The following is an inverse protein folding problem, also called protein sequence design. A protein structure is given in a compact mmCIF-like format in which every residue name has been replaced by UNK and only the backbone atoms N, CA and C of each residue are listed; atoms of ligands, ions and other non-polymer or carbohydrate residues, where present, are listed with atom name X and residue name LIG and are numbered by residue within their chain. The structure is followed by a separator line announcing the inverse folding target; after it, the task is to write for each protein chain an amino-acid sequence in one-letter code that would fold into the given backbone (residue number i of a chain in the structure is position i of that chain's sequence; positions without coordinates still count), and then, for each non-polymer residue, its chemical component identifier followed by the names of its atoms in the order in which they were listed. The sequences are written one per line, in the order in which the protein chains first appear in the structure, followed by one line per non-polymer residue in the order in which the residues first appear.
data_IF_047456676202
#
_entry.id   IF_047456676202
#
_cell.length_a   1.000
_cell.length_b   1.000
_cell.length_c   1.000
_cell.angle_alpha   90.00
_cell.angle_beta   90.00
_cell.angle_gamma   90.00
#
_symmetry.space_group_name_H-M   'P 1'
#
loop_
_entity.id
_entity.type
_entity.pdbx_description
1 polymer ?
#
# COMPACT_ATOMS: atom_id res chain seq x y z
N UNK A 1 -3.55 8.44 -11.35
CA UNK A 1 -1.89 9.26 -11.65
C UNK A 1 -1.69 10.69 -11.60
N UNK A 2 -2.77 11.49 -11.63
CA UNK A 2 -2.63 12.77 -11.34
C UNK A 2 -2.45 13.75 -10.09
N UNK A 3 -3.64 12.85 -9.44
CA UNK A 3 -3.19 13.10 -7.57
C UNK A 3 -1.86 12.86 -7.19
N UNK A 4 -1.68 11.99 -7.11
CA UNK A 4 0.03 11.30 -6.82
C UNK A 4 1.10 12.79 -7.86
N UNK A 5 1.21 12.97 -8.87
CA UNK A 5 1.52 14.10 -9.32
C UNK A 5 1.57 15.35 -8.82
N UNK A 6 0.34 15.89 -8.69
CA UNK A 6 -0.39 16.95 -8.27
C UNK A 6 0.25 17.14 -6.84
N UNK A 7 0.54 16.12 -6.19
CA UNK A 7 0.62 15.95 -4.43
C UNK A 7 2.21 15.98 -4.48
N UNK A 8 3.03 15.58 -5.20
CA UNK A 8 4.48 15.01 -5.18
C UNK A 8 5.00 16.49 -5.58
N UNK A 9 4.78 16.79 -6.95
CA UNK A 9 5.15 18.50 -7.23
C UNK A 9 5.39 19.73 -6.65
N UNK A 10 4.05 19.45 -5.42
CA UNK A 10 4.40 20.76 -4.28
C UNK A 10 4.75 20.46 -3.15
N UNK A 11 5.20 19.22 -2.86
CA UNK A 11 5.08 18.44 -1.69
C UNK A 11 6.95 19.46 -0.91
N UNK A 12 6.73 19.11 -0.07
CA UNK A 12 8.05 19.47 0.82
C UNK A 12 8.85 18.04 0.97
N UNK A 13 9.42 17.81 -0.16
CA UNK A 13 10.29 16.69 0.26
C UNK A 13 10.98 16.33 1.13
N UNK A 14 11.45 17.11 1.53
CA UNK A 14 12.93 17.29 2.71
C UNK A 14 12.92 16.53 4.15
N UNK A 15 11.72 16.80 4.79
CA UNK A 15 10.75 16.36 5.43
C UNK A 15 10.54 14.75 5.30
N UNK A 16 10.04 14.45 4.15
CA UNK A 16 9.63 12.72 4.01
C UNK A 16 10.61 12.06 4.04
N UNK A 17 11.84 12.35 2.57
CA UNK A 17 12.26 11.66 2.34
C UNK A 17 13.33 10.82 3.57
N UNK A 18 12.70 10.65 4.58
CA UNK A 18 13.85 10.12 5.99
C UNK A 18 13.80 8.69 5.57
N UNK A 19 15.19 8.38 5.26
CA UNK A 19 15.54 6.78 5.16
C UNK A 19 15.14 6.00 6.68
N UNK A 20 14.98 7.13 7.81
CA UNK A 20 14.09 6.18 9.11
C UNK A 20 12.47 5.83 8.53
N UNK A 21 12.32 7.00 8.03
CA UNK A 21 10.92 6.49 7.97
C UNK A 21 10.44 5.70 7.17
N UNK A 22 11.14 5.41 5.91
CA UNK A 22 11.15 4.28 4.85
C UNK A 22 11.10 2.76 5.72
N UNK A 23 12.33 2.93 6.84
CA UNK A 23 12.44 1.59 7.35
C UNK A 23 11.70 1.24 8.17
N UNK A 24 11.01 2.32 9.06
CA UNK A 24 9.98 2.01 9.69
C UNK A 24 8.61 1.83 9.31
N UNK A 25 8.20 2.03 8.03
CA UNK A 25 7.28 0.95 7.43
C UNK A 25 7.60 -0.40 7.02
N UNK A 26 8.75 -0.55 5.86
CA UNK A 26 9.25 -1.79 5.17
C UNK A 26 9.19 -2.63 5.81
N UNK A 27 10.31 -2.66 7.13
CA UNK A 27 10.70 -3.22 7.83
C UNK A 27 9.77 -4.29 8.34
N UNK A 28 8.71 -3.75 8.90
CA UNK A 28 6.95 -5.03 9.64
C UNK A 28 6.82 -4.80 8.40
N UNK A 29 6.62 -4.84 7.25
CA UNK A 29 5.85 -5.17 6.25
C UNK A 29 6.87 -6.44 5.60
N UNK A 30 7.65 -6.50 5.00
CA UNK A 30 8.95 -6.98 4.99
C UNK A 30 8.69 -8.41 6.18
N UNK A 31 8.62 -8.41 7.44
CA UNK A 31 8.77 -9.47 8.07
C UNK A 31 7.51 -9.71 7.47
N UNK A 32 6.17 -9.44 8.08
CA UNK A 32 5.27 -9.66 7.74
C UNK A 32 4.94 -10.82 6.35
N UNK A 33 5.45 -10.33 5.17
CA UNK A 33 5.96 -10.80 4.02
C UNK A 33 6.46 -12.23 4.08
N UNK A 34 7.72 -12.18 4.98
CA UNK A 34 8.53 -12.92 4.87
C UNK A 34 8.14 -14.14 5.96
N UNK A 35 7.54 -13.76 7.36
CA UNK A 35 6.82 -14.80 7.96
C UNK A 35 5.54 -15.47 7.79
N UNK A 36 4.91 -14.98 7.08
CA UNK A 36 3.45 -15.37 6.45
C UNK A 36 3.69 -16.33 4.97
N UNK A 37 4.62 -15.62 4.27
CA UNK A 37 5.59 -16.72 3.13
C UNK A 37 5.50 -18.16 3.47
N UNK A 38 6.89 -17.90 4.47
CA UNK A 38 7.40 -19.11 5.47
C UNK A 38 6.57 -20.26 5.73
N UNK A 39 5.80 -19.52 6.54
CA UNK A 39 4.44 -20.50 7.35
C UNK A 39 3.64 -20.91 6.07
N UNK A 40 3.08 -20.28 4.80
CA UNK A 40 2.15 -20.88 4.05
C UNK A 40 3.04 -21.68 2.81
N UNK A 41 4.12 -21.23 2.93
CA UNK A 41 5.19 -22.35 2.09
C UNK A 41 5.11 -23.95 2.61
N UNK A 42 5.34 -23.79 4.01
CA UNK A 42 5.58 -24.74 4.46
C UNK A 42 4.08 -25.92 5.02
N UNK A 43 2.88 -24.77 4.70
CA UNK A 43 1.75 -25.61 4.70
C UNK A 43 1.16 -26.30 3.50
N UNK A 44 1.64 -25.74 2.36
CA UNK A 44 1.06 -25.63 1.00
C UNK A 44 1.99 -26.78 0.10
N UNK A 45 3.18 -26.80 0.94
CA UNK A 45 4.39 -27.64 0.05
C UNK A 45 4.85 -26.66 -1.66
N UNK A 46 3.87 -25.58 -1.65
CA UNK A 46 4.28 -24.78 -2.97
C UNK A 46 4.18 -22.77 -2.48
N UNK A 47 5.02 -22.01 -3.43
CA UNK A 47 5.11 -21.04 -3.63
C UNK A 47 3.59 -20.36 -3.04
N UNK A 48 3.02 -19.38 -2.32
CA UNK A 48 1.67 -18.37 -2.84
C UNK A 48 2.21 -17.34 -2.42
N UNK A 49 1.20 -16.46 -2.97
CA UNK A 49 0.77 -14.93 -2.76
C UNK A 49 0.74 -14.64 -1.44
N UNK A 50 0.07 -15.05 -0.19
CA UNK A 50 -0.59 -14.76 0.97
C UNK A 50 0.27 -13.92 1.59
N UNK A 51 1.93 -13.73 1.74
CA UNK A 51 2.27 -12.91 2.02
C UNK A 51 2.59 -11.68 1.75
N UNK A 52 2.36 -11.80 0.46
CA UNK A 52 2.22 -10.39 0.18
C UNK A 52 0.61 -10.06 0.15
N UNK A 53 -0.57 -10.84 0.53
CA UNK A 53 -1.87 -10.62 0.35
C UNK A 53 -1.71 -9.79 2.20
N UNK A 54 -1.02 -10.40 3.28
CA UNK A 54 -0.93 -10.09 4.26
C UNK A 54 0.12 -8.60 4.70
N UNK A 55 0.87 -8.22 4.08
CA UNK A 55 1.70 -7.02 3.53
C UNK A 55 1.36 -5.86 2.72
N UNK A 56 0.58 -6.01 1.75
CA UNK A 56 0.24 -4.57 1.09
C UNK A 56 -0.61 -4.16 0.76
N UNK A 57 -1.03 -2.78 1.41
CA UNK A 57 -1.74 -1.75 2.05
C UNK A 57 -2.22 -1.54 0.85
N UNK A 58 -3.67 -1.37 0.71
CA UNK A 58 -4.45 -0.61 -0.40
C UNK A 58 -4.14 0.85 -0.11
N UNK A 59 -3.09 1.64 -0.11
CA UNK A 59 -2.76 3.52 0.04
C UNK A 59 -3.11 4.22 -1.04
N UNK A 60 -3.11 3.37 -1.97
CA UNK A 60 -4.32 4.36 -3.12
C UNK A 60 -5.63 4.49 -3.17
N UNK A 61 -6.04 3.50 -2.88
CA UNK A 61 -7.65 3.36 -2.82
C UNK A 61 -8.60 3.76 -1.83
N UNK A 62 -7.52 3.48 -0.81
CA UNK A 62 -8.29 3.64 0.77
C UNK A 62 -7.27 4.67 1.43
N UNK A 63 -6.58 4.30 1.57
CA UNK A 63 -5.50 5.60 2.77
C UNK A 63 -5.39 7.02 2.21
N UNK A 64 -4.93 7.25 0.53
CA UNK A 64 -5.34 8.59 0.18
C UNK A 64 -6.34 9.08 0.35
N UNK A 65 -7.88 8.90 0.34
CA UNK A 65 -8.70 9.18 0.54
C UNK A 65 -8.85 9.53 2.41
N UNK A 66 -8.22 8.26 3.00
CA UNK A 66 -8.36 8.13 4.51
C UNK A 66 -7.50 9.47 5.10
N UNK A 67 -6.54 9.14 4.25
CA UNK A 67 -5.60 10.50 5.55
C UNK A 67 -5.76 11.68 4.81
N UNK A 68 -6.47 12.00 3.53
CA UNK A 68 -6.52 13.75 3.47
C UNK A 68 -7.70 13.64 3.79
N UNK A 69 -8.44 13.15 4.21
CA UNK A 69 -9.85 13.55 4.93
C UNK A 69 -9.74 13.51 6.86
N UNK A 70 -8.47 12.81 7.43
CA UNK A 70 -8.77 12.70 8.44
C UNK A 70 -7.16 13.68 9.61
N UNK A 71 -6.10 13.54 8.78
CA UNK A 71 -5.04 14.25 8.51
C UNK A 71 -4.73 15.85 7.57
N UNK A 72 -5.30 15.72 6.82
CA UNK A 72 -5.51 17.04 5.89
C UNK A 72 -4.06 17.03 4.95
N UNK A 73 -4.51 17.54 3.83
CA UNK A 73 -3.78 17.22 2.51
C UNK A 73 -2.39 17.14 2.74
N UNK A 74 -1.96 18.17 3.85
CA UNK A 74 0.06 18.32 3.79
C UNK A 74 0.25 17.20 4.68
N UNK A 75 -0.49 16.01 5.17
CA UNK A 75 0.07 14.82 5.55
C UNK A 75 0.28 13.79 4.63
N UNK A 76 0.06 13.97 3.34
CA UNK A 76 0.24 13.25 2.11
C UNK A 76 1.85 13.12 1.57
N UNK A 77 2.36 13.92 1.92
CA UNK A 77 3.78 14.08 1.52
C UNK A 77 4.36 12.93 2.45
N UNK A 78 4.51 12.40 3.56
CA UNK A 78 4.51 10.88 4.51
C UNK A 78 4.34 9.70 3.00
N UNK A 79 2.53 10.16 3.59
CA UNK A 79 2.19 8.94 2.10
C UNK A 79 2.62 8.45 0.87
N UNK A 80 3.37 9.54 0.22
CA UNK A 80 3.91 9.70 -1.28
C UNK A 80 5.19 9.12 -0.93
N UNK A 81 5.62 9.60 -0.13
CA UNK A 81 7.41 9.17 -0.09
C UNK A 81 7.30 7.64 0.29
N UNK A 82 6.50 7.14 0.84
CA UNK A 82 6.14 5.90 0.54
C UNK A 82 5.35 5.01 -0.24
N UNK A 83 4.58 5.47 -0.60
CA UNK A 83 4.49 5.20 -2.23
C UNK A 83 5.24 4.53 -3.11
N UNK A 84 5.71 5.70 -3.59
CA UNK A 84 7.10 5.33 -4.14
C UNK A 84 7.45 4.08 -4.36
N UNK A 85 8.26 3.81 -3.44
CA UNK A 85 8.75 2.30 -3.25
C UNK A 85 7.65 0.88 -2.61
N UNK A 86 6.31 1.47 -2.09
CA UNK A 86 5.68 0.51 -1.95
C UNK A 86 5.47 -0.73 -2.53
N UNK A 87 4.61 -0.39 -4.04
CA UNK A 87 4.80 -1.68 -4.85
C UNK A 87 6.04 -2.49 -5.49
N UNK A 88 7.23 -1.56 -6.10
CA UNK A 88 8.32 -1.80 -6.11
C UNK A 88 8.99 -2.61 -5.15
N UNK A 89 8.95 -2.05 -4.39
CA UNK A 89 9.70 -3.22 -2.65
C UNK A 89 8.81 -4.42 -2.68
N UNK A 90 7.72 -4.26 -2.59
CA UNK A 90 6.70 -5.78 -1.91
C UNK A 90 6.34 -6.44 -3.92
N UNK A 91 6.60 -6.17 -5.04
CA UNK A 91 6.47 -6.72 -6.04
C UNK A 91 7.51 -7.21 -6.39
N UNK A 92 9.40 -6.75 -5.94
CA UNK A 92 9.64 -7.46 -6.32
C UNK A 92 10.23 -8.24 -5.45
N UNK A 93 9.78 -8.48 -3.88
CA UNK A 93 10.13 -9.29 -3.29
C UNK A 93 9.09 -10.51 -3.27
N UNK A 94 7.83 -10.70 -3.82
CA UNK A 94 7.33 -11.64 -4.26
C UNK A 94 7.81 -12.04 -5.84
N UNK A 95 8.38 -11.40 -6.73
CA UNK A 95 8.82 -12.08 -7.55
C UNK A 95 10.01 -12.92 -7.82
N UNK A 96 10.76 -12.24 -6.68
CA UNK A 96 12.44 -13.06 -5.95
C UNK A 96 11.64 -14.44 -5.30
N UNK A 97 10.47 -14.05 -4.48
CA UNK A 97 10.08 -15.37 -3.81
C UNK A 97 9.64 -16.60 -4.49
N UNK A 98 8.97 -16.24 -5.45
CA UNK A 98 8.25 -16.98 -6.72
C UNK A 98 9.55 -17.56 -7.50
N UNK A 99 10.38 -16.88 -7.85
CA UNK A 99 11.78 -17.49 -8.83
C UNK A 99 12.66 -18.32 -7.75
N UNK A 100 12.40 -17.94 -6.61
CA UNK A 100 13.53 -19.18 -5.74
C UNK A 100 13.35 -20.49 -4.98
N UNK A 101 11.79 -20.18 -4.87
CA UNK A 101 10.83 -21.52 -4.61
C UNK A 101 9.90 -22.01 -5.35
N UNK A 102 9.91 -21.57 -6.61
CA UNK A 102 8.54 -21.97 -7.69
C UNK A 102 9.17 -22.41 -8.66
N UNK A 103 9.20 -21.83 -9.69
CA UNK A 103 9.72 -22.50 -11.41
C UNK A 103 10.33 -22.03 -11.96
N UNK A 104 11.39 -21.21 -11.02
CA UNK A 104 12.89 -20.66 -11.18
C UNK A 104 12.69 -19.73 -12.04
N UNK A 105 12.18 -18.98 -13.02
CA UNK A 105 11.95 -17.83 -14.11
C UNK A 105 11.44 -16.55 -13.37
N UNK A 106 12.62 -15.61 -13.26
CA UNK A 106 12.57 -14.57 -12.79
C UNK A 106 11.56 -14.16 -14.20
N UNK A 107 10.55 -13.64 -13.48
CA UNK A 107 9.57 -12.89 -14.94
C UNK A 107 10.02 -11.08 -14.83
N UNK A 108 11.18 -10.95 -15.58
CA UNK A 108 11.90 -9.57 -15.86
C UNK A 108 10.87 -8.59 -16.34
N UNK A 109 9.77 -9.27 -17.00
CA UNK A 109 8.48 -8.28 -17.55
C UNK A 109 7.42 -7.88 -16.99
N UNK A 110 7.68 -8.67 -15.50
CA UNK A 110 6.19 -8.27 -14.44
C UNK A 110 7.14 -7.47 -13.44
N UNK A 111 8.10 -7.54 -13.60
CA UNK A 111 8.78 -6.25 -12.94
C UNK A 111 9.12 -4.84 -13.54
N UNK A 112 9.11 -5.02 -14.83
CA UNK A 112 9.63 -3.66 -15.43
C UNK A 112 8.05 -3.01 -15.90
N UNK A 113 6.93 -3.90 -15.85
CA UNK A 113 5.62 -3.71 -15.52
C UNK A 113 5.13 -3.21 -14.46
N UNK A 114 5.91 -3.57 -13.00
CA UNK A 114 5.45 -2.70 -11.90
C UNK A 114 6.19 -1.23 -12.53
N UNK A 115 6.90 -1.35 -13.05
CA UNK A 115 7.42 0.32 -12.69
C UNK A 115 7.06 1.11 -14.23
N UNK A 116 6.08 0.79 -14.70
CA UNK A 116 5.64 0.92 -15.87
C UNK A 116 3.88 1.37 -15.02
N UNK A 117 3.55 1.08 -14.09
CA UNK A 117 2.63 1.46 -13.73
C UNK A 117 2.49 2.92 -13.51
N UNK A 118 0.90 2.88 -14.24
CA UNK A 118 0.47 4.66 -14.03
C UNK A 118 0.86 5.81 -12.72
N UNK A 119 0.62 5.07 -11.80
CA UNK A 119 0.67 5.80 -10.47
C UNK A 119 2.08 5.91 -10.29
N UNK A 120 3.31 5.11 -10.63
CA UNK A 120 4.15 5.44 -10.14
C UNK A 120 5.21 6.10 -11.45
N UNK A 121 4.45 6.26 -12.32
CA UNK A 121 5.50 7.16 -13.88
C UNK A 121 4.63 8.74 -13.02
N UNK A 122 2.91 8.52 -12.52
CA UNK A 122 2.39 10.19 -11.84
C UNK A 122 3.37 10.49 -11.01
N UNK A 123 4.04 9.85 -10.15
CA UNK A 123 4.75 9.98 -8.37
C UNK A 123 6.19 10.43 -8.91
N UNK A 124 6.77 9.96 -10.12
CA UNK A 124 8.29 10.17 -10.33
C UNK A 124 8.39 11.48 -11.47
N UNK A 125 6.84 11.23 -12.29
CA UNK A 125 6.80 12.99 -12.85
C UNK A 125 6.64 14.21 -11.78
N UNK A 126 5.55 13.92 -10.93
CA UNK A 126 5.39 14.96 -9.24
C UNK A 126 6.91 15.54 -9.02
N UNK A 127 7.98 14.34 -8.51
CA UNK A 127 8.87 14.53 -7.95
C UNK A 127 10.28 14.90 -9.08
N UNK A 128 9.83 14.99 -9.99
CA UNK A 128 11.06 15.41 -11.06
C UNK A 128 10.53 16.68 -11.29
N UNK A 129 9.87 17.46 -11.42
CA UNK A 129 8.52 18.63 -11.68
C UNK A 129 9.31 19.44 -10.30
N UNK A 130 9.12 18.73 -8.83
CA UNK A 130 9.59 19.64 -7.79
C UNK A 130 11.63 19.40 -7.93
N UNK A 131 11.80 18.57 -7.70
CA UNK A 131 13.22 18.48 -7.94
C UNK A 131 13.78 19.53 -8.94
N UNK A 132 13.21 20.01 -10.56
CA UNK A 132 13.88 20.63 -11.32
C UNK A 132 13.49 22.31 -10.92
N UNK A 133 12.60 22.65 -10.18
CA UNK A 133 11.95 23.72 -9.92
C UNK A 133 11.03 24.21 -10.82
N UNK A 134 10.88 23.64 -12.12
CA UNK A 134 10.08 23.81 -12.90
C UNK A 134 8.60 24.11 -12.51
N UNK A 135 8.65 25.66 -13.03
CA UNK A 135 7.07 26.21 -12.89
C UNK A 135 5.95 25.97 -14.04
N UNK A 136 5.13 24.91 -13.55
CA UNK A 136 3.47 24.84 -14.10
C UNK A 136 2.90 26.07 -14.49
N UNK A 137 2.71 26.38 -15.88
CA UNK A 137 1.95 27.34 -15.59
C UNK A 137 0.63 27.62 -15.72
N UNK A 138 -0.06 28.50 -14.85
CA UNK A 138 -1.21 28.16 -13.75
C UNK A 138 -2.11 27.79 -14.75
N UNK A 139 -2.54 27.63 -15.79
CA UNK A 139 -3.61 27.11 -16.81
C UNK A 139 -4.09 25.61 -16.78
N UNK A 140 -2.16 25.09 -17.04
CA UNK A 140 -2.37 23.73 -16.84
C UNK A 140 -2.56 23.42 -15.48
N UNK A 141 -1.85 24.11 -14.20
CA UNK A 141 -2.12 23.79 -12.82
C UNK A 141 -3.33 23.09 -12.52
N UNK A 142 -4.50 24.68 -12.80
CA UNK A 142 -5.82 24.10 -13.11
C UNK A 142 -6.57 23.18 -13.43
N UNK A 143 -5.98 22.82 -14.63
CA UNK A 143 -6.74 21.24 -15.23
C UNK A 143 -6.12 20.48 -14.48
N UNK A 144 -4.57 20.16 -14.03
CA UNK A 144 -4.07 19.03 -13.12
C UNK A 144 -5.58 19.05 -11.92
N UNK A 145 -5.41 20.31 -11.11
CA UNK A 145 -5.95 20.32 -9.90
C UNK A 145 -7.73 19.38 -10.21
N UNK A 146 -8.68 20.18 -10.99
CA UNK A 146 -9.56 19.47 -11.50
C UNK A 146 -9.50 18.07 -11.74
N UNK A 147 -8.41 17.93 -12.28
CA UNK A 147 -8.27 15.44 -12.31
C UNK A 147 -8.22 15.33 -11.39
N UNK A 148 -7.27 16.27 -9.84
CA UNK A 148 -6.65 15.65 -8.72
C UNK A 148 -7.78 15.58 -8.32
N UNK A 149 -8.80 16.72 -7.87
CA UNK A 149 -10.11 16.55 -6.93
C UNK A 149 -10.91 15.22 -7.54
N UNK A 150 -11.65 14.81 -8.62
CA UNK A 150 -11.68 13.69 -9.36
C UNK A 150 -11.26 12.19 -8.76
N UNK A 151 -10.13 12.26 -8.31
CA UNK A 151 -9.60 11.13 -7.82
C UNK A 151 -9.95 10.58 -6.77
N UNK A 152 -10.24 11.26 -5.66
CA UNK A 152 -10.82 10.78 -4.39
C UNK A 152 -12.59 10.14 -4.64
N UNK A 153 -13.13 10.34 -5.44
CA UNK A 153 -14.58 9.98 -5.54
C UNK A 153 -14.11 8.23 -6.12
N UNK A 154 -13.78 8.85 -7.64
CA UNK A 154 -13.30 8.13 -8.03
C UNK A 154 -12.55 6.74 -7.69
N UNK A 155 -12.04 6.77 -6.81
CA UNK A 155 -10.94 5.85 -5.93
C UNK A 155 -11.61 4.97 -5.29
N UNK A 156 -13.22 5.52 -4.16
CA UNK A 156 -13.60 4.81 -3.47
C UNK A 156 -14.88 4.33 -4.31
N UNK A 157 -15.21 4.94 -5.43
CA UNK A 157 -16.01 4.17 -6.75
C UNK A 157 -15.81 2.88 -7.06
N UNK A 158 -14.63 2.41 -7.16
CA UNK A 158 -13.48 1.87 -7.83
C UNK A 158 -13.59 0.64 -6.84
N UNK A 159 -12.75 0.80 -5.66
CA UNK A 159 -13.05 0.12 -4.72
C UNK A 159 -14.37 -0.29 -4.65
N UNK A 160 -15.65 0.44 -3.91
CA UNK A 160 -16.86 -0.63 -4.18
C UNK A 160 -17.12 -1.57 -5.61
N UNK A 161 -16.88 -1.06 -6.87
CA UNK A 161 -17.35 -2.07 -7.76
C UNK A 161 -15.86 -3.10 -7.65
N UNK A 162 -15.12 -3.02 -7.31
CA UNK A 162 -14.10 -4.22 -7.31
C UNK A 162 -14.44 -5.16 -6.34
N UNK A 163 -15.02 -4.98 -4.96
CA UNK A 163 -15.45 -5.61 -3.84
C UNK A 163 -16.89 -6.18 -4.23
N UNK A 164 -17.35 -5.52 -5.51
CA UNK A 164 -18.91 -6.78 -5.82
C UNK A 164 -18.76 -7.66 -6.08
N UNK A 165 -17.37 -8.13 -7.14
CA UNK A 165 -16.49 -9.12 -8.39
C UNK A 165 -15.78 -10.51 -6.84
N UNK A 166 -15.99 -9.77 -5.91
CA UNK A 166 -15.27 -10.99 -4.66
C UNK A 166 -16.43 -11.97 -4.09
N UNK A 167 -16.00 -13.11 -3.83
CA UNK A 167 -16.57 -13.97 -3.22
C UNK A 167 -16.29 -14.42 -1.65
N UNK A 168 -16.43 -14.42 -0.87
CA UNK A 168 -15.67 -14.85 0.45
C UNK A 168 -15.94 -16.12 0.43
N UNK A 169 -14.86 -16.63 0.82
CA UNK A 169 -14.55 -18.50 0.71
C UNK A 169 -13.49 -18.69 2.50
N UNK A 170 -14.56 -19.27 3.33
CA UNK A 170 -14.07 -18.92 4.62
C UNK A 170 -13.06 -20.06 5.04
N UNK A 171 -12.11 -20.11 5.56
CA UNK A 171 -10.92 -20.62 5.58
C UNK A 171 -9.86 -20.07 7.20
N UNK A 172 -8.66 -20.74 7.51
CA UNK A 172 -8.04 -20.50 8.82
C UNK A 172 -7.00 -19.45 8.42
N UNK A 173 -6.64 -20.18 7.01
CA UNK A 173 -5.80 -18.41 6.18
C UNK A 173 -6.23 -17.78 5.93
N UNK A 174 -7.57 -17.14 5.54
CA UNK A 174 -8.36 -15.62 5.69
C UNK A 174 -8.33 -15.16 6.98
N UNK A 175 -8.78 -16.08 8.30
CA UNK A 175 -8.57 -15.16 9.24
C UNK A 175 -7.06 -14.96 9.14
N UNK A 176 -6.49 -15.88 9.54
CA UNK A 176 -4.99 -15.45 9.79
C UNK A 176 -4.14 -14.23 9.02
N UNK A 177 -4.47 -13.96 7.33
CA UNK A 177 -3.74 -12.58 6.59
C UNK A 177 -4.88 -11.54 6.99
N UNK A 178 -5.71 -11.83 7.35
CA UNK A 178 -6.93 -10.65 7.74
C UNK A 178 -6.33 -9.76 8.58
N UNK A 179 -6.21 -10.81 10.22
CA UNK A 179 -5.49 -10.28 11.50
C UNK A 179 -4.11 -9.57 11.17
N UNK A 180 -3.16 -10.43 10.01
CA UNK A 180 -1.87 -9.80 10.06
C UNK A 180 -1.65 -8.67 9.35
N UNK A 181 -2.82 -8.31 8.64
CA UNK A 181 -2.80 -6.97 7.78
C UNK A 181 -3.40 -6.49 8.49
N UNK A 182 -4.51 -6.28 9.27
CA UNK A 182 -5.21 -5.36 9.85
C UNK A 182 -4.54 -4.71 11.59
N UNK A 183 -4.09 -6.21 12.22
CA UNK A 183 -3.66 -6.32 13.90
C UNK A 183 -1.78 -5.73 13.44
N UNK A 184 -1.98 -6.96 13.29
CA UNK A 184 0.07 -7.52 13.24
C UNK A 184 0.59 -6.25 12.77
N UNK A 185 0.47 -6.18 11.12
CA UNK A 185 1.44 -5.17 10.31
C UNK A 185 1.41 -3.67 10.98
N UNK A 186 -0.13 -2.99 11.05
CA UNK A 186 0.13 -1.70 11.86
C UNK A 186 0.52 -1.66 13.93
N UNK A 187 0.68 -2.44 14.23
CA UNK A 187 0.84 -2.92 15.72
C UNK A 187 2.54 -2.75 15.39
N UNK A 188 3.43 -3.69 14.86
CA UNK A 188 4.30 -3.27 14.33
C UNK A 188 5.24 -1.99 13.92
N UNK A 189 4.24 -1.34 13.16
CA UNK A 189 4.63 0.24 12.75
C UNK A 189 4.79 0.80 13.98
N UNK A 190 3.57 0.85 14.60
CA UNK A 190 3.34 1.55 15.96
C UNK A 190 4.25 1.62 16.82
N UNK A 191 4.54 0.27 17.42
CA UNK A 191 6.09 -0.11 17.92
C UNK A 191 7.46 0.48 17.69
N UNK A 192 7.68 -0.03 16.42
CA UNK A 192 8.95 0.88 15.79
C UNK A 192 9.07 2.20 16.03
N UNK A 193 7.79 2.85 15.37
CA UNK A 193 7.72 4.13 15.45
C UNK A 193 7.76 4.88 16.77
N UNK A 194 7.10 4.29 18.02
CA UNK A 194 7.71 5.22 19.28
C UNK A 194 8.61 4.52 19.62
N UNK A 195 9.32 3.58 19.61
CA UNK A 195 10.89 2.83 19.74
C UNK A 195 11.42 4.05 19.43
N UNK A 196 11.27 4.66 18.08
CA UNK A 196 12.14 5.39 16.92
C UNK A 196 12.40 6.79 17.16
N UNK A 197 10.88 7.47 18.10
CA UNK A 197 10.80 8.93 18.71
C UNK A 197 10.63 9.40 17.12
N UNK A 198 9.67 8.58 16.47
CA UNK A 198 9.24 9.41 14.69
C UNK A 198 8.47 10.78 15.10
N UNK A 199 8.18 11.48 14.90
CA UNK A 199 7.72 12.52 14.63
C UNK A 199 5.84 12.27 14.35
N UNK A 200 5.46 12.61 15.61
CA UNK A 200 3.86 11.86 15.71
C UNK A 200 2.78 12.32 14.30
N UNK A 201 3.08 13.04 13.48
CA UNK A 201 2.11 12.87 12.08
C UNK A 201 2.45 12.23 11.34
N UNK A 202 4.07 12.06 11.08
CA UNK A 202 4.66 10.95 10.01
C UNK A 202 4.19 9.77 11.04
N UNK A 203 4.36 9.17 12.16
CA UNK A 203 3.82 7.64 12.31
C UNK A 203 2.94 8.01 12.83
N UNK A 204 1.31 8.88 13.18
CA UNK A 204 0.18 8.15 12.22
C UNK A 204 -0.14 7.59 10.91
N UNK A 205 0.81 8.52 9.76
CA UNK A 205 0.25 8.53 8.26
C UNK A 205 0.87 7.04 8.44
N UNK A 206 1.95 6.45 8.83
CA UNK A 206 2.33 5.02 8.89
C UNK A 206 1.88 4.21 9.51
N UNK A 207 1.13 4.47 10.76
CA UNK A 207 0.23 3.56 11.04
C UNK A 207 -1.57 3.43 10.29
N UNK A 208 -1.32 4.00 10.00
CA UNK A 208 -2.82 4.19 8.97
C UNK A 208 -2.80 3.82 7.93
N UNK A 209 -1.64 3.77 6.97
CA UNK A 209 -1.16 3.52 5.94
C UNK A 209 -1.01 1.64 5.75
N UNK A 210 -0.81 1.51 7.26
CA UNK A 210 -0.01 -0.15 7.51
C UNK A 210 -1.33 -0.44 7.56
N UNK A 211 -2.42 0.09 8.69
CA UNK A 211 -3.69 -0.54 8.87
C UNK A 211 -4.31 -0.40 7.61
N UNK A 212 -4.58 0.05 6.53
CA UNK A 212 -5.25 0.35 5.25
C UNK A 212 -5.45 -1.28 4.79
N UNK A 213 -6.44 -1.88 4.30
CA UNK A 213 -7.25 -3.30 3.96
C UNK A 213 -5.62 -3.95 2.66
N UNK A 214 -5.52 -5.09 2.71
CA UNK A 214 -4.96 -5.82 1.28
C UNK A 214 -5.30 -4.81 0.44
N UNK A 215 -4.47 -4.54 -0.50
CA UNK A 215 -4.72 -3.93 -1.47
C UNK A 215 -4.98 -5.04 -2.67
N UNK A 216 -5.77 -4.28 -3.72
CA UNK A 216 -6.61 -5.39 -4.89
C UNK A 216 -5.58 -5.79 -6.11
N UNK A 217 -4.08 -5.30 -6.08
CA UNK A 217 -3.38 -5.28 -7.31
C UNK A 217 -2.23 -6.95 -7.13
N UNK A 218 -2.64 -7.05 -5.59
CA UNK A 218 -2.36 -8.46 -5.12
C UNK A 218 -2.91 -9.45 -5.79
N UNK A 219 -3.92 -9.06 -6.47
CA UNK A 219 -4.38 -10.61 -7.87
C UNK A 219 -3.54 -10.73 -9.02
N UNK A 220 -3.37 -9.74 -9.19
CA UNK A 220 -1.93 -9.86 -10.26
C UNK A 220 -1.14 -10.90 -10.02
N UNK A 221 -0.56 -11.76 -8.27
CA UNK A 221 0.34 -12.50 -8.41
C UNK A 221 -0.07 -13.71 -7.60
N UNK A 222 -1.81 -13.56 -7.85
CA UNK A 222 -2.08 -14.84 -7.56
C UNK A 222 -2.21 -16.19 -8.26
N UNK A 223 -1.76 -17.04 -7.49
CA UNK A 223 -0.78 -18.26 -7.91
C UNK A 223 -1.72 -19.43 -7.96
N UNK A 224 -2.86 -20.04 -9.51
CA UNK A 224 -3.78 -20.69 -8.99
C UNK A 224 -5.00 -20.50 -8.74
N UNK A 225 -5.67 -20.81 -9.24
CA UNK A 225 -7.37 -21.03 -8.43
C UNK A 225 -7.91 -20.80 -6.87
N UNK A 226 -6.76 -21.56 -6.37
CA UNK A 226 -6.60 -21.87 -4.71
C UNK A 226 -6.09 -20.13 -4.19
N UNK A 227 -5.40 -20.09 -4.58
CA UNK A 227 -4.59 -18.55 -4.35
C UNK A 227 -5.78 -17.37 -5.05
N UNK A 228 -6.03 -17.31 -5.75
CA UNK A 228 -7.27 -16.44 -6.44
C UNK A 228 -8.41 -15.89 -5.37
N UNK A 229 -8.71 -17.99 -5.03
CA UNK A 229 -9.99 -17.88 -4.12
C UNK A 229 -9.55 -16.82 -2.78
N UNK A 230 -8.33 -17.00 -2.21
CA UNK A 230 -8.03 -16.88 -0.72
C UNK A 230 -7.84 -15.71 -0.82
N UNK A 231 -6.89 -14.85 -1.98
CA UNK A 231 -6.80 -13.47 -1.83
C UNK A 231 -7.75 -12.40 -2.17
N UNK A 232 -8.45 -13.10 -2.89
CA UNK A 232 -10.28 -12.20 -3.28
C UNK A 232 -10.93 -12.13 -1.93
N UNK A 233 -10.95 -13.34 -1.18
CA UNK A 233 -11.32 -13.38 0.26
C UNK A 233 -10.89 -12.16 1.40
N UNK A 234 -9.72 -12.26 1.09
CA UNK A 234 -8.82 -11.49 1.97
C UNK A 234 -8.86 -10.03 1.48
N UNK A 235 -9.36 -9.61 0.10
CA UNK A 235 -9.23 -8.31 -0.40
C UNK A 235 -10.22 -7.37 0.51
N UNK A 236 -11.59 -8.52 0.16
CA UNK A 236 -12.57 -8.36 0.34
C UNK A 236 -13.00 -8.66 2.50
N UNK A 237 -12.92 -9.06 2.82
CA UNK A 237 -12.69 -9.62 4.23
C UNK A 237 -11.87 -8.31 5.00
N UNK A 238 -10.83 -7.93 4.50
CA UNK A 238 -9.96 -6.96 5.19
C UNK A 238 -10.55 -5.24 4.55
N UNK A 239 -10.94 -5.46 3.89
CA UNK A 239 -11.86 -3.76 3.19
C UNK A 239 -13.18 -4.01 4.24
N UNK A 240 -13.81 -4.62 4.40
CA UNK A 240 -15.02 -4.38 4.99
C UNK A 240 -14.69 -4.40 6.77
N UNK A 241 -13.65 -5.29 7.17
CA UNK A 241 -13.46 -5.03 8.99
C UNK A 241 -12.92 -4.06 9.31
N UNK A 242 -11.58 -3.44 7.78
CA UNK A 242 -11.34 -1.91 7.76
C UNK A 242 -11.80 -0.94 8.43
N UNK A 243 -12.78 -0.83 7.98
CA UNK A 243 -14.39 0.05 8.37
C UNK A 243 -14.50 0.55 9.80
N UNK A 244 -14.41 -1.31 10.61
CA UNK A 244 -14.16 -0.88 12.25
C UNK A 244 -12.46 -0.36 12.30
N UNK A 245 -11.67 -1.46 12.11
CA UNK A 245 -10.05 -1.29 12.46
C UNK A 245 -9.73 0.13 12.15
N UNK A 246 -9.34 0.67 11.00
CA UNK A 246 -8.94 2.20 10.80
C UNK A 246 -9.44 3.45 11.87
N UNK A 247 -11.15 3.70 12.38
CA UNK A 247 -11.22 4.12 13.40
C UNK A 247 -10.86 3.87 14.68
N UNK A 248 -10.53 2.78 15.07
CA UNK A 248 -9.56 2.22 16.50
C UNK A 248 -8.32 2.54 16.31
N UNK A 249 -7.38 2.07 14.96
CA UNK A 249 -5.96 2.78 15.24
C UNK A 249 -6.40 4.52 15.02
N UNK A 250 -7.11 5.21 14.50
CA UNK A 250 -6.84 6.60 14.54
C UNK A 250 -7.19 7.08 16.15
N UNK A 251 -8.28 6.30 16.33
CA UNK A 251 -8.49 7.03 18.25
C UNK A 251 -7.12 6.20 18.66
N UNK A 252 -6.26 5.25 18.90
CA UNK A 252 -5.43 5.00 19.47
C UNK A 252 -4.17 5.90 19.03
N UNK A 253 -3.94 6.48 17.63
CA UNK A 253 -2.47 7.21 17.41
C UNK A 253 -3.18 8.97 17.76
N UNK A 254 -4.60 9.14 18.57
CA UNK A 254 -4.86 10.52 18.74
C UNK A 254 -4.17 11.14 20.12
N UNK A 255 -3.76 12.20 19.82
CA UNK A 255 -3.05 12.49 21.16
C UNK A 255 -3.48 12.97 22.38
#
# INVERSE_FOLDING_TARGET
PVLLFSGLARADLSRAMSPLLLLLYFLPAITVFVVINLLMHRRLGRPSSMGLAASYSNNVLVGIPLITVMLGPDSLVYLFAVLVFHSLVLFTLQSFYNAFFGSGELNWRSLLGSLANPLIIGLMCGALVNLSGLEIPAPLWRLVEMLAAAALPLALLMLGMSLSGYRIHLSGSLVLLTLSKLLLMPALVLALGLLAGLDPLAHTVLVLMAACPTGVNVMAFAMGQADTRIISSVIFLSTVVAGLTLPLWLVLMAP
#
